data_IF_076498304687
#
_entry.id   IF_076498304687
#
_cell.length_a   1.000
_cell.length_b   1.000
_cell.length_c   1.000
_cell.angle_alpha   90.00
_cell.angle_beta   90.00
_cell.angle_gamma   90.00
#
_symmetry.space_group_name_H-M   'P 1'
#
loop_
_entity.id
_entity.type
_entity.pdbx_description
1 polymer ?
#
# COMPACT_ATOMS: atom_id res chain seq x y z
N UNK A 1 46.11 -10.10 8.32
CA UNK A 1 46.52 -8.88 9.64
C UNK A 1 48.19 -9.64 9.46
N UNK A 2 48.79 -9.51 8.73
CA UNK A 2 50.26 -10.01 8.98
C UNK A 2 51.05 -8.97 7.93
N UNK A 3 51.99 -7.90 8.24
CA UNK A 3 53.03 -8.06 9.04
C UNK A 3 54.39 -7.90 8.78
N UNK A 4 54.89 -6.56 9.23
CA UNK A 4 56.25 -7.05 8.92
C UNK A 4 56.93 -6.81 7.50
N UNK A 5 58.17 -5.87 7.28
CA UNK A 5 59.27 -4.79 7.31
C UNK A 5 60.50 -6.14 7.36
N UNK A 6 61.62 -5.79 6.38
CA UNK A 6 62.70 -5.49 6.63
C UNK A 6 64.12 -5.35 5.42
N UNK A 7 64.61 -4.06 5.63
CA UNK A 7 65.74 -3.66 4.69
C UNK A 7 66.68 -4.67 5.69
N UNK A 8 67.67 -4.33 4.41
CA UNK A 8 68.89 -4.53 5.21
C UNK A 8 70.45 -3.73 3.83
N UNK A 9 70.97 -2.62 4.07
CA UNK A 9 72.42 -2.43 4.52
C UNK A 9 73.21 -3.14 4.01
N UNK A 10 74.40 -3.15 3.33
CA UNK A 10 75.64 -2.96 3.27
C UNK A 10 76.86 -4.20 3.46
N UNK A 11 77.30 -3.95 2.57
CA UNK A 11 79.01 -3.88 2.98
C UNK A 11 79.88 -4.17 1.72
N UNK A 12 80.89 -3.48 1.48
CA UNK A 12 82.14 -3.49 1.19
C UNK A 12 82.98 -4.55 0.29
N UNK A 13 84.16 -3.89 -0.60
CA UNK A 13 85.41 -4.28 -1.15
C UNK A 13 85.46 -3.93 -2.78
N UNK A 14 86.15 -3.71 -3.29
CA UNK A 14 87.98 -4.15 -2.88
C UNK A 14 88.51 -3.48 -4.28
N UNK A 15 89.74 -2.37 -4.02
CA UNK A 15 90.11 -1.62 -4.67
C UNK A 15 90.51 -1.97 -6.07
N UNK A 16 90.98 -0.73 -7.02
CA UNK A 16 92.32 -1.28 -7.84
C UNK A 16 91.89 0.29 -8.82
N UNK A 17 93.14 1.46 -8.96
CA UNK A 17 93.46 1.97 -10.04
C UNK A 17 94.19 1.50 -10.56
N UNK A 18 93.92 1.54 -12.45
CA UNK A 18 94.71 2.74 -13.21
C UNK A 18 94.83 3.59 -13.84
N UNK A 19 95.14 4.92 -14.12
CA UNK A 19 95.77 5.47 -14.97
C UNK A 19 94.76 6.47 -15.74
N UNK A 20 94.71 7.36 -16.23
CA UNK A 20 94.43 8.39 -17.44
C UNK A 20 94.73 8.25 -18.32
N UNK A 21 93.35 8.81 -19.05
CA UNK A 21 94.00 9.23 -20.32
C UNK A 21 92.65 10.24 -21.15
N UNK A 22 92.58 11.29 -20.80
CA UNK A 22 92.03 12.64 -21.39
C UNK A 22 91.45 11.96 -22.85
N UNK A 23 90.49 11.30 -23.12
CA UNK A 23 89.63 11.65 -23.98
C UNK A 23 88.23 12.28 -23.96
N UNK A 24 87.83 13.58 -24.43
CA UNK A 24 86.63 14.25 -24.06
C UNK A 24 85.50 13.70 -25.02
N UNK A 25 84.45 13.14 -23.96
CA UNK A 25 83.04 12.39 -24.65
C UNK A 25 82.39 13.91 -25.30
N UNK A 26 82.39 14.37 -26.45
CA UNK A 26 81.53 15.77 -27.18
C UNK A 26 80.02 15.71 -26.39
N UNK A 27 79.82 16.64 -26.12
CA UNK A 27 78.53 16.84 -25.60
C UNK A 27 77.71 16.41 -26.62
N UNK A 28 76.76 15.71 -26.08
CA UNK A 28 75.62 15.37 -27.21
C UNK A 28 74.54 16.68 -27.15
N UNK A 29 74.87 17.78 -27.86
CA UNK A 29 74.14 19.01 -28.29
C UNK A 29 72.94 18.30 -28.80
N UNK A 30 72.88 17.13 -29.42
CA UNK A 30 72.02 16.64 -29.64
C UNK A 30 71.15 15.52 -29.37
N UNK A 31 71.00 15.53 -27.99
CA UNK A 31 69.76 14.35 -27.49
C UNK A 31 68.61 14.88 -27.44
N UNK A 32 68.16 16.02 -26.82
CA UNK A 32 67.45 17.46 -26.55
C UNK A 32 66.14 17.57 -27.24
N UNK A 33 66.66 17.19 -28.90
CA UNK A 33 65.80 17.18 -29.99
C UNK A 33 65.28 16.28 -29.78
N UNK A 34 66.30 14.95 -29.77
CA UNK A 34 65.43 13.74 -29.73
C UNK A 34 64.57 13.13 -28.47
N UNK A 35 64.62 13.75 -27.41
CA UNK A 35 64.03 13.55 -26.67
C UNK A 35 62.43 14.57 -26.36
N UNK A 36 62.30 15.44 -26.73
CA UNK A 36 61.01 16.22 -27.10
C UNK A 36 60.79 15.72 -28.43
N UNK A 37 61.11 15.20 -29.32
CA UNK A 37 60.65 14.77 -30.58
C UNK A 37 59.56 13.19 -29.90
N UNK A 38 60.49 12.82 -29.33
CA UNK A 38 59.31 11.10 -28.47
C UNK A 38 58.73 12.00 -27.73
N UNK A 39 59.08 12.92 -26.78
CA UNK A 39 57.83 13.27 -25.62
C UNK A 39 56.32 14.32 -26.28
N UNK A 40 56.53 14.66 -28.07
CA UNK A 40 55.79 15.12 -28.76
C UNK A 40 55.04 13.79 -29.50
N UNK A 41 55.52 12.96 -29.99
CA UNK A 41 55.00 11.44 -29.81
C UNK A 41 54.40 10.63 -29.12
N UNK A 42 54.75 10.98 -28.11
CA UNK A 42 54.34 10.11 -26.54
C UNK A 42 52.64 10.96 -26.17
N UNK A 43 52.70 12.21 -26.50
CA UNK A 43 51.46 13.15 -26.39
C UNK A 43 51.01 13.25 -27.25
N UNK A 44 51.30 12.95 -28.54
CA UNK A 44 50.47 12.31 -29.88
C UNK A 44 49.85 11.53 -29.33
N UNK A 45 50.39 10.15 -29.31
CA UNK A 45 49.90 8.92 -29.13
C UNK A 45 48.50 9.05 -27.56
N UNK A 46 49.47 9.65 -26.53
CA UNK A 46 48.30 10.00 -25.45
C UNK A 46 47.15 10.59 -25.66
N UNK A 47 47.05 11.50 -26.75
CA UNK A 47 46.17 12.57 -27.36
C UNK A 47 44.82 11.79 -28.16
N UNK A 48 45.92 10.50 -28.82
CA UNK A 48 45.47 9.67 -29.53
C UNK A 48 43.94 8.43 -28.56
N UNK A 49 44.86 8.28 -27.32
CA UNK A 49 44.46 7.47 -26.97
C UNK A 49 43.23 7.86 -26.05
N UNK A 50 43.78 9.33 -25.69
CA UNK A 50 42.68 10.11 -24.95
C UNK A 50 41.38 11.00 -25.73
N UNK A 51 40.23 10.37 -25.68
CA UNK A 51 38.70 10.33 -26.33
C UNK A 51 38.84 10.42 -27.93
N UNK A 52 39.37 8.90 -28.49
CA UNK A 52 39.31 8.66 -30.00
C UNK A 52 37.53 8.65 -30.12
N UNK A 53 37.13 9.43 -31.27
CA UNK A 53 36.09 9.26 -31.70
C UNK A 53 35.35 8.00 -31.39
N UNK A 54 35.84 7.00 -31.63
CA UNK A 54 35.63 5.51 -31.04
C UNK A 54 35.23 5.47 -29.78
N UNK A 55 35.41 5.71 -28.88
CA UNK A 55 35.48 6.13 -27.48
C UNK A 55 34.46 6.86 -27.10
N UNK A 56 33.81 7.81 -27.99
CA UNK A 56 32.89 8.71 -27.53
C UNK A 56 31.42 8.05 -28.26
N UNK A 57 31.96 7.07 -29.44
CA UNK A 57 30.71 6.10 -30.38
C UNK A 57 30.21 5.13 -28.78
N UNK A 58 31.44 4.45 -27.99
CA UNK A 58 31.47 3.39 -27.18
C UNK A 58 30.36 3.76 -25.97
N UNK A 59 30.76 4.89 -25.48
CA UNK A 59 29.65 5.51 -24.31
C UNK A 59 28.56 6.11 -24.93
N UNK A 60 28.73 6.42 -26.11
CA UNK A 60 27.03 6.64 -26.65
C UNK A 60 26.37 5.79 -26.76
N UNK A 61 26.73 4.52 -27.28
CA UNK A 61 26.12 3.16 -27.41
C UNK A 61 25.74 2.96 -26.16
N UNK A 62 26.69 2.65 -25.15
CA UNK A 62 26.38 2.29 -23.74
C UNK A 62 24.93 2.88 -22.63
N UNK A 63 25.40 4.37 -23.12
CA UNK A 63 24.40 5.47 -22.24
C UNK A 63 23.04 4.64 -22.85
N UNK A 64 23.13 4.51 -24.51
CA UNK A 64 21.54 4.37 -25.01
C UNK A 64 21.10 2.99 -24.80
N UNK A 65 22.15 2.34 -24.67
CA UNK A 65 21.56 1.01 -24.35
C UNK A 65 21.21 0.96 -22.74
N UNK A 66 21.90 1.55 -21.88
CA UNK A 66 21.12 1.67 -20.53
C UNK A 66 19.85 2.49 -20.58
N UNK A 67 19.83 3.57 -21.11
CA UNK A 67 18.64 4.54 -21.40
C UNK A 67 17.76 3.67 -21.82
N UNK A 68 17.81 2.32 -22.60
CA UNK A 68 16.54 1.55 -23.28
C UNK A 68 16.38 0.64 -22.03
N UNK A 69 17.18 -0.39 -21.76
CA UNK A 69 17.29 -0.73 -20.48
C UNK A 69 16.10 -0.48 -19.31
N UNK A 70 16.79 0.83 -18.80
CA UNK A 70 15.87 1.33 -17.90
C UNK A 70 14.18 2.16 -18.39
N UNK A 71 14.21 2.74 -19.58
CA UNK A 71 13.16 2.78 -20.10
C UNK A 71 12.22 2.03 -20.14
N UNK A 72 12.17 0.65 -20.71
CA UNK A 72 11.93 -0.34 -20.42
C UNK A 72 11.45 -1.19 -19.32
N UNK A 73 12.33 -1.41 -18.45
CA UNK A 73 12.00 -1.59 -16.52
C UNK A 73 11.24 -0.55 -16.53
N UNK A 74 10.98 0.67 -16.53
CA UNK A 74 9.97 1.60 -16.24
C UNK A 74 8.36 1.49 -16.93
N UNK A 75 8.83 1.32 -17.97
CA UNK A 75 7.41 0.55 -18.70
C UNK A 75 6.64 -0.69 -18.17
N UNK A 76 7.64 -1.44 -17.81
CA UNK A 76 6.89 -2.71 -16.99
C UNK A 76 6.47 -2.85 -16.31
N UNK A 77 7.17 -1.70 -15.11
CA UNK A 77 6.31 -1.28 -13.87
C UNK A 77 5.19 -0.12 -13.60
N UNK A 78 5.22 0.46 -14.56
CA UNK A 78 4.19 1.37 -14.93
C UNK A 78 2.90 0.53 -15.67
N UNK A 79 3.28 -0.49 -16.34
CA UNK A 79 1.68 -1.59 -16.59
C UNK A 79 1.49 -2.19 -15.90
N UNK A 80 2.58 -2.84 -14.67
CA UNK A 80 2.37 -3.85 -13.33
C UNK A 80 1.59 -2.52 -12.53
N UNK A 81 1.67 -1.42 -12.40
CA UNK A 81 0.99 -0.70 -11.12
C UNK A 81 -0.09 -0.13 -12.01
N UNK A 82 -0.82 0.18 -13.42
CA UNK A 82 -1.93 0.17 -13.84
C UNK A 82 -2.89 -1.11 -13.67
N UNK A 83 -2.52 -2.46 -13.70
CA UNK A 83 -2.82 -3.53 -13.23
C UNK A 83 -3.57 -3.96 -11.73
N UNK A 84 -2.50 -3.09 -11.03
CA UNK A 84 -3.00 -3.12 -9.55
C UNK A 84 -4.04 -1.95 -9.29
N UNK A 85 -3.91 -0.98 -9.63
CA UNK A 85 -4.91 0.01 -10.00
C UNK A 85 -6.02 -0.51 -10.28
N UNK A 86 -6.28 -0.89 -11.80
CA UNK A 86 -7.70 -1.65 -11.80
C UNK A 86 -8.24 -2.24 -11.51
N UNK A 87 -7.03 -3.46 -10.51
CA UNK A 87 -7.89 -4.42 -9.65
C UNK A 87 -8.11 -3.74 -8.25
N UNK A 88 -7.31 -2.27 -7.97
CA UNK A 88 -7.77 -1.81 -6.41
C UNK A 88 -9.16 -1.32 -6.69
N UNK A 89 -9.79 -0.64 -8.12
CA UNK A 89 -10.70 -0.02 -8.17
C UNK A 89 -11.97 -1.04 -8.69
N UNK A 90 -11.59 -2.39 -8.63
CA UNK A 90 -13.03 -3.44 -8.81
C UNK A 90 -13.45 -3.66 -7.10
N UNK A 91 -12.25 -3.75 -6.81
CA UNK A 91 -12.44 -3.95 -5.06
C UNK A 91 -13.41 -3.28 -4.37
N UNK A 92 -12.32 -1.63 -4.88
CA UNK A 92 -13.60 -0.54 -4.08
C UNK A 92 -15.32 -1.01 -4.64
N UNK A 93 -15.08 -0.87 -5.58
CA UNK A 93 -16.42 -0.76 -6.19
C UNK A 93 -17.59 -1.86 -5.82
N UNK A 94 -16.98 -3.18 -5.45
CA UNK A 94 -17.07 -4.44 -5.08
C UNK A 94 -18.00 -4.11 -3.65
N UNK A 95 -16.74 -3.54 -2.35
CA UNK A 95 -16.84 -3.31 -1.54
C UNK A 95 -17.72 -2.21 -1.16
N UNK A 96 -18.02 -1.11 -1.84
CA UNK A 96 -19.25 0.15 -1.84
C UNK A 96 -20.30 -0.79 -2.10
N UNK A 97 -20.31 -1.60 -2.79
CA UNK A 97 -22.02 -2.47 -3.28
C UNK A 97 -22.37 -2.93 -2.11
N UNK A 98 -21.43 -3.74 -1.71
CA UNK A 98 -21.90 -4.41 -0.38
C UNK A 98 -22.00 -3.62 0.83
N UNK A 99 -21.50 -2.41 0.98
CA UNK A 99 -21.88 -1.56 1.94
C UNK A 99 -23.38 -1.19 1.74
N UNK A 100 -23.33 -0.69 0.93
CA UNK A 100 -25.04 -0.17 0.27
C UNK A 100 -25.79 -0.96 0.84
N UNK A 101 -25.77 -2.30 -0.21
CA UNK A 101 -26.47 -3.87 0.52
C UNK A 101 -26.72 -3.79 1.98
N UNK A 102 -25.87 -3.83 2.29
CA UNK A 102 -25.80 -3.92 3.92
C UNK A 102 -26.39 -2.96 4.95
N UNK A 103 -26.18 -1.80 4.12
CA UNK A 103 -27.10 -0.38 5.02
C UNK A 103 -28.87 -0.35 4.74
N UNK A 104 -28.95 -0.98 3.23
CA UNK A 104 -29.97 -1.49 3.49
C UNK A 104 -31.05 -2.24 4.26
N UNK A 105 -30.59 -2.95 4.12
CA UNK A 105 -30.60 -4.38 5.03
C UNK A 105 -30.84 -3.90 6.72
N UNK A 106 -30.05 -3.07 7.02
CA UNK A 106 -29.84 -2.79 8.45
C UNK A 106 -31.00 -1.59 8.01
N UNK A 107 -31.29 -0.85 7.86
CA UNK A 107 -32.64 0.06 7.84
C UNK A 107 -33.56 -0.94 7.59
N UNK A 108 -33.70 -2.22 6.52
CA UNK A 108 -35.27 -2.32 6.58
C UNK A 108 -35.09 -3.78 7.96
N UNK A 109 -34.61 -3.90 8.62
CA UNK A 109 -34.38 -4.45 9.53
C UNK A 109 -35.13 -3.57 10.83
N UNK A 110 -34.79 -2.30 10.98
CA UNK A 110 -34.76 -1.35 11.80
C UNK A 110 -36.21 -0.48 11.76
N UNK A 111 -36.88 -1.31 10.46
CA UNK A 111 -38.06 -0.80 10.37
C UNK A 111 -39.21 -1.96 10.67
N UNK A 112 -38.44 -3.35 10.69
CA UNK A 112 -39.41 -4.10 11.24
C UNK A 112 -39.20 -4.39 13.24
N UNK A 113 -38.15 -4.22 13.33
CA UNK A 113 -38.16 -4.27 14.80
C UNK A 113 -38.90 -2.91 15.13
N UNK A 114 -39.34 -1.62 14.61
CA UNK A 114 -40.20 -0.34 15.23
C UNK A 114 -41.32 -0.96 15.12
N UNK A 115 -42.06 -1.41 13.61
CA UNK A 115 -43.18 -2.21 13.70
C UNK A 115 -43.30 -3.42 14.73
N UNK A 116 -42.55 -4.47 15.00
CA UNK A 116 -42.68 -5.34 15.94
C UNK A 116 -42.74 -4.61 17.42
N UNK A 117 -42.23 -3.57 17.78
CA UNK A 117 -42.49 -2.82 18.78
C UNK A 117 -43.65 -1.87 19.27
N UNK A 118 -44.26 -1.61 18.59
CA UNK A 118 -45.29 -1.33 17.97
C UNK A 118 -46.45 -2.15 18.21
N UNK A 119 -46.44 -3.14 17.56
CA UNK A 119 -47.24 -3.87 17.62
C UNK A 119 -47.44 -4.58 19.27
N UNK A 120 -46.21 -4.72 19.82
CA UNK A 120 -46.28 -4.91 20.68
C UNK A 120 -46.76 -4.07 22.38
N UNK A 121 -46.68 -3.17 22.12
CA UNK A 121 -47.57 -1.86 22.90
C UNK A 121 -48.51 -1.79 22.87
N UNK A 122 -49.15 -2.04 21.18
CA UNK A 122 -50.73 -2.17 21.06
C UNK A 122 -51.18 -3.71 21.63
N UNK A 123 -50.63 -4.49 21.99
CA UNK A 123 -50.94 -6.27 22.56
C UNK A 123 -51.09 -6.07 23.89
N UNK A 124 -50.56 -4.90 24.61
CA UNK A 124 -50.43 -5.04 25.68
C UNK A 124 -51.30 -3.90 26.12
N UNK A 125 -50.90 -2.98 25.45
CA UNK A 125 -52.52 -2.36 26.10
C UNK A 125 -54.23 -2.46 25.57
N UNK A 126 -54.16 -3.70 24.47
CA UNK A 126 -55.08 -3.94 24.61
C UNK A 126 -55.40 -5.20 25.57
N UNK A 127 -54.24 -5.90 25.93
CA UNK A 127 -54.65 -6.66 27.40
C UNK A 127 -54.58 -5.94 28.93
N UNK A 128 -54.08 -4.86 29.00
CA UNK A 128 -54.64 -4.25 29.81
C UNK A 128 -55.98 -3.41 29.82
N UNK A 129 -56.75 -3.09 28.29
CA UNK A 129 -58.49 -2.89 28.71
C UNK A 129 -59.08 -3.63 29.09
N UNK A 130 -58.42 -5.43 28.55
CA UNK A 130 -59.49 -6.66 28.36
C UNK A 130 -59.32 -6.95 30.14
N UNK A 131 -58.36 -6.88 30.50
CA UNK A 131 -57.81 -6.94 32.48
C UNK A 131 -59.11 -6.15 33.36
N UNK A 132 -59.02 -5.06 32.89
CA UNK A 132 -60.04 -4.20 33.16
C UNK A 132 -61.92 -4.12 33.30
N UNK A 133 -61.78 -5.07 32.25
CA UNK A 133 -63.14 -5.80 32.19
C UNK A 133 -63.55 -6.86 32.73
N UNK A 134 -63.14 -7.59 33.10
CA UNK A 134 -62.96 -8.87 33.80
C UNK A 134 -63.32 -8.87 35.37
N UNK A 135 -64.10 -7.95 36.12
CA UNK A 135 -63.57 -7.66 37.69
C UNK A 135 -65.14 -7.15 38.14
N UNK A 136 -66.11 -6.81 37.14
CA UNK A 136 -67.72 -6.96 37.26
C UNK A 136 -68.57 -8.24 37.18
N UNK A 137 -68.07 -9.16 37.11
CA UNK A 137 -68.35 -10.69 36.81
C UNK A 137 -68.05 -11.23 38.24
N UNK A 138 -69.44 -11.61 39.33
CA UNK A 138 -69.51 -12.20 40.11
C UNK A 138 -69.55 -13.55 40.00
N UNK A 139 -68.09 -14.15 40.44
CA UNK A 139 -67.90 -16.13 39.98
C UNK A 139 -69.36 -16.59 40.85
N UNK A 140 -70.49 -16.71 39.33
CA UNK A 140 -71.58 -16.79 40.64
C UNK A 140 -71.48 -18.79 40.30
N UNK A 141 -71.86 -18.93 41.24
CA UNK A 141 -71.11 -20.27 41.99
C UNK A 141 -72.55 -21.39 41.84
N UNK A 142 -73.28 -21.66 40.46
CA UNK A 142 -74.62 -22.17 40.25
C UNK A 142 -74.78 -21.76 39.17
N UNK A 143 -74.76 -22.55 37.61
CA UNK A 143 -75.73 -22.41 36.17
C UNK A 143 -76.97 -21.78 36.58
N UNK A 144 -77.66 -22.08 37.51
CA UNK A 144 -79.01 -21.70 37.26
C UNK A 144 -78.92 -20.07 37.93
N UNK A 145 -77.89 -19.43 38.34
CA UNK A 145 -77.64 -17.79 38.97
C UNK A 145 -77.08 -17.12 37.93
N UNK A 146 -76.12 -17.72 36.93
CA UNK A 146 -75.87 -17.34 35.88
C UNK A 146 -77.07 -16.93 34.97
N UNK A 147 -77.93 -17.09 34.39
CA UNK A 147 -78.85 -16.73 33.88
C UNK A 147 -79.70 -15.76 34.16
N UNK A 148 -79.93 -15.82 35.93
CA UNK A 148 -80.37 -14.30 36.26
C UNK A 148 -79.61 -13.10 36.09
N UNK A 149 -78.19 -13.24 36.27
CA UNK A 149 -77.22 -12.60 36.27
C UNK A 149 -77.04 -11.79 34.69
N UNK A 150 -77.26 -12.70 33.98
CA UNK A 150 -77.12 -12.40 32.60
C UNK A 150 -78.69 -11.55 32.06
N UNK A 151 -79.42 -12.40 32.60
CA UNK A 151 -81.17 -11.76 32.47
C UNK A 151 -81.39 -10.16 32.94
N UNK A 152 -80.74 -10.27 34.38
CA UNK A 152 -80.49 -8.83 34.54
C UNK A 152 -79.76 -7.56 33.91
N UNK A 153 -78.35 -7.95 32.98
CA UNK A 153 -77.36 -7.55 33.08
C UNK A 153 -77.87 -7.05 31.41
N UNK A 154 -78.49 -7.80 30.64
CA UNK A 154 -79.54 -7.72 29.49
C UNK A 154 -80.71 -6.78 29.36
N UNK A 155 -81.04 -6.72 30.30
CA UNK A 155 -82.36 -5.58 30.80
C UNK A 155 -81.33 -4.31 31.02
N UNK A 156 -80.66 -4.27 31.83
CA UNK A 156 -80.24 -2.92 32.30
C UNK A 156 -79.45 -2.65 30.85
N UNK A 157 -78.66 -3.02 29.83
CA UNK A 157 -78.05 -2.20 28.79
C UNK A 157 -79.50 -2.23 27.49
N UNK A 158 -80.23 -3.04 28.01
CA UNK A 158 -81.51 -2.92 26.43
C UNK A 158 -82.22 -2.04 26.59
N UNK A 159 -82.20 -1.46 28.46
CA UNK A 159 -83.76 -0.56 28.65
C UNK A 159 -82.72 0.88 28.69
N UNK A 160 -81.40 1.19 28.82
CA UNK A 160 -80.48 2.06 28.53
C UNK A 160 -80.47 2.62 27.43
N UNK A 161 -80.49 2.03 26.33
CA UNK A 161 -80.79 3.01 24.91
C UNK A 161 -81.89 3.28 24.66
N UNK A 162 -83.17 3.64 25.05
CA UNK A 162 -84.48 4.46 24.92
C UNK A 162 -84.10 5.55 25.41
N UNK A 163 -83.32 6.59 25.00
CA UNK A 163 -83.75 7.98 25.36
C UNK A 163 -84.94 8.51 24.58
N UNK A 164 -86.09 8.93 25.75
CA UNK A 164 -87.03 9.88 24.77
C UNK A 164 -86.77 11.36 25.00
#
# INVERSE_FOLDING_TARGET
MDGFLHTPSGACGGGESPKMALTSPASPVGSELTVLDRIEEELRTMAAAMATKANLQILTSTIQEAVQVEVAGLRTEVTTQEGRIHTLKHLAEAQSARIAASNSAVAHQGGKLLAMRCHLEDLDNRGRRCNIRVRVVPEVDGEKKVEETLSGLLRVLLLRTVPS
#
